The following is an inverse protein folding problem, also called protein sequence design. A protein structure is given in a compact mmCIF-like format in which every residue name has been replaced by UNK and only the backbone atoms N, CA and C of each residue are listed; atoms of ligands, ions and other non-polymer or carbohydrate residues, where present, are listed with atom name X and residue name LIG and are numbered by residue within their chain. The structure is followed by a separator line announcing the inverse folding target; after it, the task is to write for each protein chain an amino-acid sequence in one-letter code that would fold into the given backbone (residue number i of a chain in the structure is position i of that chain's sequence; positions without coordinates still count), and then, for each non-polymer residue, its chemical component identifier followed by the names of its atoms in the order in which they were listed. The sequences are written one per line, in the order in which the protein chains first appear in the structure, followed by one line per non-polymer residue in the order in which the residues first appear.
data_IF_555302427222
#
_entry.id   IF_555302427222
#
_cell.length_a   1.000
_cell.length_b   1.000
_cell.length_c   1.000
_cell.angle_alpha   90.00
_cell.angle_beta   90.00
_cell.angle_gamma   90.00
#
_symmetry.space_group_name_H-M   'P 1'
#
loop_
_entity.id
_entity.type
_entity.pdbx_description
1 polymer ?
#
# COMPACT_ATOMS: atom_id res chain seq x y z
N UNK A 1 15.56 -9.56 -4.64
CA UNK A 1 14.35 -9.67 -5.54
C UNK A 1 13.04 -9.02 -4.55
N UNK A 2 12.78 -7.71 -5.65
CA UNK A 2 11.81 -7.43 -5.41
C UNK A 2 10.06 -7.91 -5.47
N UNK A 3 9.46 -7.45 -4.28
CA UNK A 3 8.61 -8.08 -4.36
C UNK A 3 7.36 -8.04 -5.23
N UNK A 4 6.60 -7.80 -6.22
CA UNK A 4 5.19 -7.16 -6.84
C UNK A 4 4.24 -7.64 -5.89
N UNK A 5 3.03 -7.16 -6.59
CA UNK A 5 1.66 -7.34 -5.79
C UNK A 5 0.92 -9.02 -6.17
N UNK A 6 0.35 -9.46 -5.55
CA UNK A 6 -0.30 -10.74 -5.39
C UNK A 6 -0.54 -11.15 -7.28
N UNK A 7 -0.24 -12.03 -7.71
CA UNK A 7 -0.82 -12.67 -9.09
C UNK A 7 -2.21 -13.12 -8.64
N UNK A 8 -3.21 -13.47 -9.52
CA UNK A 8 -4.18 -14.12 -9.05
C UNK A 8 -4.37 -15.09 -8.31
N UNK A 9 -3.61 -16.29 -8.57
CA UNK A 9 -3.70 -17.24 -7.91
C UNK A 9 -3.56 -16.92 -6.29
N UNK A 10 -2.05 -16.24 -5.98
CA UNK A 10 -2.24 -15.92 -4.85
C UNK A 10 -3.14 -15.47 -4.26
N UNK A 11 -4.20 -14.18 -5.23
CA UNK A 11 -5.10 -13.38 -4.53
C UNK A 11 -5.93 -13.95 -4.22
N UNK A 12 -6.14 -15.29 -5.28
CA UNK A 12 -7.76 -16.20 -4.49
C UNK A 12 -7.40 -16.85 -3.65
N UNK A 13 -6.38 -17.37 -3.78
CA UNK A 13 -5.99 -18.35 -2.12
C UNK A 13 -6.34 -17.81 -1.11
N UNK A 14 -5.96 -16.39 -0.94
CA UNK A 14 -5.72 -15.62 0.36
C UNK A 14 -7.32 -15.27 0.28
N UNK A 15 -7.65 -14.94 -0.53
CA UNK A 15 -9.74 -14.36 -0.52
C UNK A 15 -10.44 -15.24 0.29
N UNK A 16 -10.45 -16.74 -0.31
CA UNK A 16 -10.53 -18.06 0.03
C UNK A 16 -10.27 -18.40 1.36
N UNK A 17 -9.20 -18.28 2.02
CA UNK A 17 -8.70 -18.48 3.45
C UNK A 17 -9.36 -17.52 4.01
N UNK A 18 -9.97 -16.11 4.29
CA UNK A 18 -10.59 -15.27 4.47
C UNK A 18 -12.16 -15.63 4.45
N UNK A 19 -12.81 -16.20 3.59
CA UNK A 19 -13.70 -16.55 3.30
C UNK A 19 -14.09 -15.04 2.56
N UNK A 20 -13.71 -14.80 1.90
CA UNK A 20 -14.09 -13.55 0.98
C UNK A 20 -14.25 -14.05 -0.66
N UNK A 21 -15.48 -13.37 -1.27
CA UNK A 21 -15.77 -14.04 -2.43
C UNK A 21 -14.85 -13.26 -3.63
N UNK A 22 -14.41 -14.16 -4.97
CA UNK A 22 -13.24 -13.83 -5.88
C UNK A 22 -14.03 -13.58 -6.70
N UNK A 23 -14.03 -11.83 -7.14
CA UNK A 23 -14.79 -11.35 -8.25
C UNK A 23 -13.67 -10.08 -9.17
N UNK A 24 -14.64 -10.24 -10.42
CA UNK A 24 -13.77 -9.73 -11.17
C UNK A 24 -13.08 -7.97 -11.00
N UNK A 25 -14.24 -7.58 -10.13
CA UNK A 25 -13.91 -6.58 -10.32
C UNK A 25 -12.10 -6.41 -9.16
N UNK A 26 -12.41 -7.52 -8.45
CA UNK A 26 -10.80 -7.59 -7.34
C UNK A 26 -9.94 -7.93 -8.25
N UNK A 27 -10.15 -9.18 -9.16
CA UNK A 27 -8.97 -9.51 -9.58
C UNK A 27 -8.37 -8.23 -10.65
N UNK A 28 -9.37 -7.41 -10.95
CA UNK A 28 -9.39 -6.29 -12.00
C UNK A 28 -8.52 -5.22 -11.55
N UNK A 29 -8.59 -5.02 -10.40
CA UNK A 29 -7.89 -4.05 -9.23
C UNK A 29 -7.04 -4.94 -8.98
N UNK A 30 -6.73 -5.68 -8.81
CA UNK A 30 -5.32 -6.32 -8.13
C UNK A 30 -4.35 -6.34 -9.34
N UNK A 31 -4.73 -6.77 -10.63
CA UNK A 31 -3.93 -6.53 -11.70
C UNK A 31 -3.41 -5.18 -11.84
N UNK A 32 -4.38 -4.08 -11.64
CA UNK A 32 -4.06 -2.86 -12.37
C UNK A 32 -2.80 -2.35 -11.08
N UNK A 33 -2.90 -2.95 -9.65
CA UNK A 33 -1.99 -2.39 -8.63
C UNK A 33 -0.55 -3.08 -9.08
N UNK A 34 -0.68 -4.33 -10.08
CA UNK A 34 0.87 -5.53 -10.00
C UNK A 34 1.26 -4.45 -11.65
N UNK A 35 0.04 -3.84 -12.50
CA UNK A 35 1.15 -2.99 -13.52
C UNK A 35 1.41 -1.43 -13.05
N UNK A 36 0.92 -0.97 -12.44
CA UNK A 36 1.05 0.52 -11.74
C UNK A 36 2.45 -0.25 -11.08
N UNK A 37 2.82 -0.58 -10.11
CA UNK A 37 3.71 -1.33 -9.40
C UNK A 37 4.39 0.01 -9.02
N UNK A 38 3.75 0.78 -8.38
CA UNK A 38 4.03 1.91 -7.54
C UNK A 38 2.96 2.64 -6.02
N UNK A 39 3.51 3.32 -5.59
CA UNK A 39 2.36 4.33 -5.21
C UNK A 39 1.76 4.89 -5.53
N UNK A 40 0.52 4.76 -5.32
CA UNK A 40 -1.04 4.90 -5.95
C UNK A 40 -1.83 5.50 -4.86
N UNK A 41 -2.28 6.12 -5.61
CA UNK A 41 -4.38 7.04 -5.24
C UNK A 41 -5.01 6.27 -5.31
N UNK A 42 -6.12 6.13 -5.02
CA UNK A 42 -7.50 5.27 -5.38
C UNK A 42 -7.98 5.95 -6.36
N UNK A 43 -7.67 7.63 -6.76
CA UNK A 43 -8.36 7.83 -8.30
C UNK A 43 -7.38 7.25 -9.47
N UNK A 44 -6.20 7.00 -9.17
CA UNK A 44 -5.21 6.92 -10.23
C UNK A 44 -5.75 4.79 -10.42
N UNK A 45 -6.15 4.19 -9.01
CA UNK A 45 -6.97 2.93 -9.59
C UNK A 45 -7.57 2.81 -10.19
N UNK A 46 -8.80 3.76 -10.23
CA UNK A 46 -10.16 4.11 -10.63
C UNK A 46 -10.06 4.25 -12.31
N UNK A 47 -9.15 5.24 -12.96
CA UNK A 47 -8.52 5.19 -14.25
C UNK A 47 -8.06 4.32 -14.49
N UNK A 48 -7.06 3.43 -14.37
CA UNK A 48 -6.63 2.53 -14.65
C UNK A 48 -7.49 1.05 -14.69
N UNK A 49 -8.70 0.74 -14.39
CA UNK A 49 -9.31 0.07 -14.29
C UNK A 49 -10.68 0.32 -15.22
N UNK A 50 -11.03 1.79 -15.58
CA UNK A 50 -12.29 2.18 -16.12
C UNK A 50 -12.22 1.74 -17.32
N UNK A 51 -11.59 1.30 -18.06
CA UNK A 51 -11.97 0.76 -19.38
C UNK A 51 -12.20 -1.20 -19.34
N UNK A 52 -11.60 -1.50 -18.32
CA UNK A 52 -12.07 -2.76 -18.18
C UNK A 52 -13.49 -2.93 -17.25
N UNK A 53 -13.42 -1.82 -16.21
CA UNK A 53 -15.05 -2.09 -15.31
C UNK A 53 -15.45 -0.46 -15.22
N UNK A 54 -16.07 -0.29 -16.62
CA UNK A 54 -16.70 1.02 -16.95
C UNK A 54 -18.02 1.82 -16.17
N UNK A 55 -18.65 0.65 -15.36
CA UNK A 55 -20.07 1.17 -14.27
C UNK A 55 -18.47 1.13 -12.53
N UNK A 56 -17.58 0.64 -12.50
CA UNK A 56 -17.18 0.73 -11.21
C UNK A 56 -16.68 2.43 -10.97
N UNK A 57 -17.21 2.61 -9.28
CA UNK A 57 -17.09 3.81 -8.59
C UNK A 57 -16.14 4.11 -7.85
N UNK A 58 -15.59 4.90 -7.89
CA UNK A 58 -14.69 5.43 -6.40
C UNK A 58 -14.77 4.94 -5.17
N UNK A 59 -16.39 4.56 -4.61
CA UNK A 59 -16.32 4.40 -3.49
C UNK A 59 -16.23 2.41 -3.39
N UNK A 60 -16.43 2.18 -4.60
CA UNK A 60 -15.95 0.59 -4.62
C UNK A 60 -14.44 0.52 -4.59
N UNK A 61 -13.78 1.16 -5.24
CA UNK A 61 -11.90 1.52 -5.41
C UNK A 61 -11.77 1.35 -4.01
N UNK A 62 -12.25 2.65 -3.17
CA UNK A 62 -11.72 2.43 -1.90
C UNK A 62 -11.94 1.09 -0.78
N UNK A 63 -13.02 0.39 -1.14
CA UNK A 63 -13.90 -0.71 -0.15
C UNK A 63 -12.88 -1.86 -0.40
N UNK A 64 -12.20 -2.11 -1.98
CA UNK A 64 -11.87 -2.88 -2.15
C UNK A 64 -10.33 -2.81 -1.66
N UNK A 65 -9.40 -1.50 -1.44
CA UNK A 65 -8.26 -1.35 -1.44
C UNK A 65 -8.50 -1.60 0.30
N UNK A 66 -9.29 -1.41 0.81
CA UNK A 66 -9.57 -1.05 2.49
C UNK A 66 -9.50 -2.94 2.64
N UNK A 67 -10.23 -3.43 1.65
CA UNK A 67 -10.24 -5.35 2.23
C UNK A 67 -8.66 -5.63 2.02
N UNK A 68 -7.96 -5.21 0.45
CA UNK A 68 -6.86 -5.79 0.50
C UNK A 68 -5.34 -5.10 1.77
N UNK A 69 -6.05 -4.06 2.65
CA UNK A 69 -5.49 -3.58 3.11
C UNK A 69 -5.64 -4.25 4.37
N UNK A 70 -6.76 -5.26 4.67
CA UNK A 70 -6.88 -5.84 5.69
C UNK A 70 -6.41 -7.43 5.55
N UNK A 71 -6.64 -7.80 4.50
CA UNK A 71 -5.57 -8.92 4.01
C UNK A 71 -4.32 -8.76 4.08
N UNK A 72 -3.64 -7.63 4.03
CA UNK A 72 -1.78 -7.78 3.83
C UNK A 72 -1.34 -7.28 2.73
N UNK A 73 -2.55 -7.12 1.43
CA UNK A 73 -1.91 -7.49 0.44
C UNK A 73 -1.56 -5.62 -0.46
N UNK A 74 -2.08 -4.66 0.15
CA UNK A 74 -1.14 -3.06 0.20
C UNK A 74 -1.40 -2.57 1.85
N UNK A 75 -0.41 -1.40 1.60
CA UNK A 75 -0.04 -0.68 3.17
C UNK A 75 -0.60 0.70 2.41
N UNK A 76 -1.28 1.80 3.64
CA UNK A 76 -1.51 2.72 3.24
C UNK A 76 0.15 3.20 3.99
N UNK A 77 0.73 4.48 3.10
CA UNK A 77 1.85 4.99 3.23
C UNK A 77 2.18 6.22 3.55
N UNK A 78 0.73 7.52 3.30
CA UNK A 78 0.77 8.11 3.68
C UNK A 78 -0.29 8.61 3.06
N UNK A 79 0.08 10.30 2.88
CA UNK A 79 -1.33 11.33 1.56
C UNK A 79 -0.81 12.15 0.59
N UNK A 80 -0.90 11.90 -0.18
CA UNK A 80 -0.59 13.10 -1.43
C UNK A 80 -1.74 13.86 -1.82
N UNK A 81 -1.19 15.16 -1.73
CA UNK A 81 -2.28 16.36 -2.35
C UNK A 81 -3.72 15.50 -1.92
N UNK A 82 -3.86 15.55 -0.26
CA UNK A 82 -5.15 15.09 0.39
C UNK A 82 -5.56 13.82 0.00
N UNK A 83 -5.43 12.83 -0.69
CA UNK A 83 -5.65 11.64 -0.93
C UNK A 83 -4.85 10.26 -0.06
N UNK A 84 -5.41 9.68 -0.20
CA UNK A 84 -4.33 8.08 0.62
C UNK A 84 -3.57 7.72 -0.52
N UNK A 85 -2.54 7.01 -0.24
CA UNK A 85 -1.20 6.71 -1.09
C UNK A 85 -1.76 5.27 -0.54
N UNK A 86 -1.45 3.97 -1.33
CA UNK A 86 -1.44 2.55 -1.26
C UNK A 86 -0.27 1.93 -1.72
N UNK A 87 0.55 1.40 -0.94
CA UNK A 87 1.76 0.62 -1.45
C UNK A 87 1.21 -0.67 -1.97
N UNK A 88 1.36 -1.24 -3.13
CA UNK A 88 0.30 -2.31 -3.50
C UNK A 88 1.43 -3.95 -3.37
N UNK A 89 3.00 -3.90 -2.27
CA UNK A 89 3.72 -4.13 -2.08
C UNK A 89 3.14 -5.17 -1.19
N UNK A 90 3.17 -6.64 -0.94
CA UNK A 90 2.85 -7.06 0.08
C UNK A 90 3.71 -7.33 1.36
N UNK A 91 5.07 -6.95 1.29
CA UNK A 91 5.51 -6.52 2.22
C UNK A 91 5.50 -5.37 2.69
N UNK A 92 6.56 -5.01 4.31
CA UNK A 92 6.39 -4.14 4.50
C UNK A 92 7.22 -3.56 4.43
N UNK A 93 7.35 -2.52 3.17
CA UNK A 93 8.61 -1.44 3.16
C UNK A 93 8.86 -0.17 3.68
N UNK A 94 10.45 0.25 4.52
CA UNK A 94 10.67 1.76 4.47
C UNK A 94 10.21 2.86 4.23
N UNK A 95 10.03 3.68 4.22
CA UNK A 95 9.17 4.78 3.61
C UNK A 95 9.83 6.30 3.87
N UNK A 96 10.43 7.10 2.93
CA UNK A 96 10.39 8.82 3.16
C UNK A 96 9.18 9.62 3.15
N UNK A 97 9.18 10.20 3.57
CA UNK A 97 7.87 11.20 3.68
C UNK A 97 7.93 12.59 3.81
N UNK A 98 8.06 13.35 2.51
CA UNK A 98 8.22 14.49 2.66
C UNK A 98 7.45 15.48 3.65
N UNK A 99 7.34 16.13 4.27
CA UNK A 99 6.53 17.10 5.52
C UNK A 99 5.96 18.33 4.49
N UNK A 100 6.72 18.65 3.32
CA UNK A 100 6.06 19.73 2.52
C UNK A 100 5.30 19.39 1.50
N UNK A 101 5.82 18.59 0.13
CA UNK A 101 5.07 18.65 -0.49
C UNK A 101 4.54 16.90 -0.81
N UNK A 102 4.79 15.96 0.03
CA UNK A 102 3.98 14.78 0.23
C UNK A 102 4.57 13.66 -0.46
N UNK A 103 5.29 14.02 -1.06
CA UNK A 103 6.10 12.62 -1.72
C UNK A 103 6.49 11.65 -1.06
N UNK A 104 6.07 9.88 -1.52
CA UNK A 104 6.83 8.82 -0.87
C UNK A 104 7.65 8.28 -1.47
N UNK A 105 8.83 7.99 -1.10
CA UNK A 105 9.71 7.16 -1.74
C UNK A 105 9.87 6.01 -0.90
N UNK A 106 10.34 4.82 -1.46
CA UNK A 106 10.73 3.79 -0.53
C UNK A 106 12.01 3.95 -0.27
N UNK A 107 12.57 3.36 0.97
CA UNK A 107 14.08 3.31 1.53
C UNK A 107 14.42 1.61 1.98
N UNK A 108 15.82 1.28 1.70
CA UNK A 108 16.03 0.37 2.73
C UNK A 108 16.68 0.90 3.95
N UNK A 109 15.54 0.86 5.00
CA UNK A 109 16.76 1.42 6.27
C UNK A 109 17.79 0.55 7.15
N UNK A 110 17.56 -0.51 6.73
CA UNK A 110 18.38 -1.35 7.60
C UNK A 110 18.00 -1.53 8.75
N UNK A 111 17.22 -1.15 9.13
CA UNK A 111 17.24 -1.46 10.98
C UNK A 111 16.56 -2.56 11.68
N UNK A 112 17.03 -3.36 12.36
CA UNK A 112 16.11 -4.60 13.20
C UNK A 112 15.43 -3.97 14.26
N UNK A 113 14.30 -4.91 13.18
CA UNK A 113 13.04 -4.43 13.83
C UNK A 113 12.29 -4.94 14.86
N UNK A 114 13.31 -6.19 15.12
CA UNK A 114 12.63 -7.74 16.45
C UNK A 114 12.33 -7.16 17.72
N UNK A 115 13.65 -6.40 18.02
CA UNK A 115 13.27 -5.53 19.71
C UNK A 115 11.99 -4.80 19.59
N UNK A 116 11.24 -4.00 18.66
CA UNK A 116 10.38 -3.02 18.49
C UNK A 116 9.05 -4.18 18.29
N UNK A 117 8.93 -5.35 17.74
CA UNK A 117 8.05 -6.43 17.99
C UNK A 117 7.95 -7.26 19.23
N UNK A 118 9.10 -7.49 20.07
CA UNK A 118 8.78 -8.57 21.26
C UNK A 118 8.60 -7.44 21.77
N UNK A 119 8.80 -6.22 21.99
CA UNK A 119 8.36 -5.44 23.27
C UNK A 119 6.80 -5.17 22.84
N UNK A 120 6.03 -4.64 21.71
CA UNK A 120 5.04 -5.14 21.15
C UNK A 120 4.39 -6.29 22.68
N UNK A 121 4.92 -7.29 22.01
CA UNK A 121 4.27 -8.38 22.08
C UNK A 121 4.26 -8.58 24.05
N UNK A 122 5.35 -8.02 24.37
CA UNK A 122 5.10 -7.94 26.09
C UNK A 122 4.28 -7.87 26.71
N UNK A 123 3.75 -6.34 26.01
CA UNK A 123 2.80 -5.45 26.26
C UNK A 123 1.26 -6.00 25.76
N UNK A 124 1.17 -7.25 25.33
CA UNK A 124 0.09 -7.75 25.18
C UNK A 124 -0.43 -7.24 23.81
N UNK A 125 0.22 -6.61 23.29
CA UNK A 125 -0.28 -6.62 21.31
C UNK A 125 0.30 -7.83 20.86
N UNK A 126 -0.67 -7.75 19.86
CA UNK A 126 -0.33 -8.89 18.65
C UNK A 126 -0.15 -8.05 17.31
N UNK A 127 1.96 -7.26 17.23
CA UNK A 127 1.79 -6.73 15.80
C UNK A 127 2.01 -7.82 14.80
N UNK A 128 1.75 -7.32 13.44
CA UNK A 128 1.38 -8.64 12.35
C UNK A 128 3.37 -8.13 11.60
N UNK A 129 3.18 -6.44 11.66
CA UNK A 129 4.47 -6.34 11.16
C UNK A 129 4.92 -4.60 11.84
N UNK A 130 6.31 -4.47 11.56
CA UNK A 130 6.95 -3.31 11.74
C UNK A 130 7.41 -2.27 10.44
N UNK A 131 7.67 -1.53 10.39
CA UNK A 131 8.69 -0.52 9.37
C UNK A 131 8.85 0.45 10.05
N UNK A 132 10.14 1.63 9.11
CA UNK A 132 10.64 2.59 9.65
C UNK A 132 9.88 3.80 8.63
N UNK A 133 9.43 4.76 9.42
CA UNK A 133 9.08 6.17 8.65
C UNK A 133 10.13 7.12 8.89
N UNK A 134 10.66 8.03 7.88
CA UNK A 134 11.14 8.87 8.07
C UNK A 134 10.24 10.36 7.27
N UNK A 135 10.45 11.14 8.16
CA UNK A 135 9.79 12.16 7.86
C UNK A 135 10.70 13.82 7.65
N UNK A 136 10.59 14.03 6.43
CA UNK A 136 11.86 15.13 6.26
C UNK A 136 11.56 16.02 5.13
N UNK A 137 12.33 16.08 4.31
CA UNK A 137 12.15 17.44 3.42
C UNK A 137 13.06 16.36 1.58
N UNK A 138 12.30 16.01 0.84
CA UNK A 138 12.58 15.90 -0.15
C UNK A 138 13.65 16.43 -1.01
N UNK A 139 14.29 15.90 -1.61
CA UNK A 139 16.00 16.78 -2.33
C UNK A 139 15.13 17.69 -2.76
N UNK A 140 14.27 18.03 -3.52
CA UNK A 140 13.23 19.15 -4.16
C UNK A 140 13.11 20.34 -3.41
N UNK A 141 12.16 19.58 -2.12
CA UNK A 141 12.13 20.55 -1.04
C UNK A 141 13.27 21.11 -0.68
N UNK A 142 13.86 20.50 0.18
CA UNK A 142 15.06 20.90 0.88
C UNK A 142 15.90 21.98 -0.16
N UNK A 143 16.25 21.97 -1.37
CA UNK A 143 17.18 22.81 -2.53
C UNK A 143 15.95 24.48 -2.02
N UNK A 144 14.58 24.45 -1.82
CA UNK A 144 13.86 25.67 -2.12
C UNK A 144 14.66 26.65 -0.93
N UNK A 145 14.52 27.89 -1.73
CA UNK A 145 14.35 29.03 -0.48
C UNK A 145 13.55 28.95 0.59
N UNK A 146 14.44 29.42 1.79
CA UNK A 146 13.00 29.71 3.12
C UNK A 146 12.38 31.20 2.81
#
# INVERSE_FOLDING_TARGET
MEQTAFNDEQLTAVLHERGQRVTPQRLVINRALRELDRHVTADEVLVAVGHRLPNVSLPTVYSTLELFEELGLVHRVGVSQGALLYDPRPEPHDHMVCDNCGKVEDVHAGVELKRALDRAKRGGFTPHRAEVRINGLCADCAALPS
#
